data_IF_457717087182
#
_entry.id   IF_457717087182
#
_cell.length_a   1.000
_cell.length_b   1.000
_cell.length_c   1.000
_cell.angle_alpha   90.00
_cell.angle_beta   90.00
_cell.angle_gamma   90.00
#
_symmetry.space_group_name_H-M   'P 1'
#
loop_
_entity.id
_entity.type
_entity.pdbx_description
1 polymer ?
#
# COMPACT_ATOMS: atom_id res chain seq x y z
N UNK A 1 -15.91 155.00 144.59
CA UNK A 1 -14.80 153.78 144.33
C UNK A 1 -15.34 153.02 142.93
N UNK A 2 -14.93 153.42 141.84
CA UNK A 2 -15.43 153.37 140.67
C UNK A 2 -14.58 153.12 139.41
N UNK A 3 -13.32 151.88 139.72
CA UNK A 3 -12.19 151.87 138.58
C UNK A 3 -11.11 150.44 138.68
N UNK A 4 -12.13 149.15 138.47
CA UNK A 4 -11.60 147.83 138.91
C UNK A 4 -12.45 147.40 137.70
N UNK A 5 -12.85 147.77 136.52
CA UNK A 5 -13.43 146.66 135.37
C UNK A 5 -13.32 146.68 133.89
N UNK A 6 -11.85 147.74 133.88
CA UNK A 6 -11.18 147.97 132.51
C UNK A 6 -10.39 147.08 132.31
N UNK A 7 -9.48 146.74 133.58
CA UNK A 7 -8.80 145.69 133.33
C UNK A 7 -8.65 144.11 132.73
N UNK A 8 -9.83 143.94 133.32
CA UNK A 8 -10.22 142.75 132.96
C UNK A 8 -10.87 142.14 131.55
N UNK A 9 -11.24 142.97 131.07
CA UNK A 9 -11.87 143.25 129.57
C UNK A 9 -10.50 142.88 128.66
N UNK A 10 -9.36 143.58 128.64
CA UNK A 10 -8.56 143.95 128.35
C UNK A 10 -8.08 142.45 127.88
N UNK A 11 -7.06 141.62 128.59
CA UNK A 11 -6.62 140.32 128.97
C UNK A 11 -8.03 139.59 128.10
N UNK A 12 -9.39 139.06 128.16
CA UNK A 12 -10.04 138.48 128.04
C UNK A 12 -10.18 138.62 126.30
N UNK A 13 -9.66 139.43 125.48
CA UNK A 13 -10.10 140.03 124.34
C UNK A 13 -8.33 139.50 123.15
N UNK A 14 -7.04 139.82 124.32
CA UNK A 14 -5.73 138.55 123.79
C UNK A 14 -5.93 137.12 123.94
N UNK A 15 -6.68 136.63 124.75
CA UNK A 15 -6.92 135.02 124.53
C UNK A 15 -8.08 134.98 123.88
N UNK A 16 -8.89 135.97 123.37
CA UNK A 16 -9.94 135.25 122.26
C UNK A 16 -9.40 135.80 120.98
N UNK A 17 -8.10 136.54 120.72
CA UNK A 17 -7.35 136.58 119.24
C UNK A 17 -6.49 135.61 119.40
N UNK A 18 -5.89 134.89 120.54
CA UNK A 18 -5.15 133.80 120.15
C UNK A 18 -5.21 132.39 119.81
N UNK A 19 -7.12 132.38 120.78
CA UNK A 19 -7.95 131.47 120.26
C UNK A 19 -8.16 131.41 118.75
N UNK A 20 -8.81 132.53 118.18
CA UNK A 20 -9.33 132.87 116.81
C UNK A 20 -8.02 132.06 115.65
N UNK A 21 -7.08 132.70 116.12
CA UNK A 21 -5.71 132.23 115.26
C UNK A 21 -5.60 130.34 115.70
N UNK A 22 -5.61 130.28 116.75
CA UNK A 22 -5.00 128.63 116.61
C UNK A 22 -6.66 127.63 115.91
N UNK A 23 -7.69 128.79 115.51
CA UNK A 23 -9.02 127.99 115.22
C UNK A 23 -8.80 128.45 113.91
N UNK A 24 -7.80 129.30 113.04
CA UNK A 24 -7.69 129.96 111.87
C UNK A 24 -6.43 128.73 111.54
N UNK A 25 -5.24 128.21 111.97
CA UNK A 25 -4.55 127.60 112.03
C UNK A 25 -5.13 125.74 111.94
N UNK A 26 -5.97 125.79 112.74
CA UNK A 26 -6.74 124.45 112.62
C UNK A 26 -7.38 124.00 111.73
N UNK A 27 -8.23 124.74 111.62
CA UNK A 27 -9.27 125.22 109.97
C UNK A 27 -8.66 125.34 108.63
N UNK A 28 -7.24 126.03 108.63
CA UNK A 28 -5.87 125.83 107.70
C UNK A 28 -5.55 124.33 107.33
N UNK A 29 -5.31 123.80 108.38
CA UNK A 29 -4.81 122.74 108.47
C UNK A 29 -5.64 121.21 108.50
N UNK A 30 -6.97 121.43 108.36
CA UNK A 30 -7.78 120.79 108.11
C UNK A 30 -8.23 120.50 107.47
N UNK A 31 -8.37 122.02 106.01
CA UNK A 31 -8.27 122.26 104.89
C UNK A 31 -7.42 121.46 103.98
N UNK A 32 -6.40 121.52 104.52
CA UNK A 32 -5.13 121.49 103.74
C UNK A 32 -4.94 119.58 104.16
N UNK A 33 -5.64 119.00 105.08
CA UNK A 33 -6.01 117.64 105.44
C UNK A 33 -6.98 117.25 104.52
N UNK A 34 -7.95 118.03 104.14
CA UNK A 34 -9.39 117.44 103.87
C UNK A 34 -8.75 117.79 101.86
N UNK A 35 -8.25 118.83 101.67
CA UNK A 35 -7.82 118.70 100.05
C UNK A 35 -6.55 117.51 99.49
N UNK A 36 -5.98 117.38 100.78
CA UNK A 36 -4.95 116.19 100.23
C UNK A 36 -5.69 115.03 99.96
N UNK A 37 -6.41 114.61 101.30
CA UNK A 37 -7.54 114.04 101.34
C UNK A 37 -8.61 113.87 99.83
N UNK A 38 -8.59 114.91 99.35
CA UNK A 38 -9.35 114.85 98.15
C UNK A 38 -8.64 114.62 97.14
N UNK A 39 -7.23 115.24 96.85
CA UNK A 39 -6.72 115.20 96.06
C UNK A 39 -5.90 113.39 95.79
N UNK A 40 -5.39 112.77 96.93
CA UNK A 40 -5.34 111.20 97.10
C UNK A 40 -6.09 110.37 96.12
N UNK A 41 -8.08 110.79 97.19
CA UNK A 41 -9.42 110.03 96.45
C UNK A 41 -8.89 110.49 94.99
N UNK A 42 -8.89 111.29 94.78
CA UNK A 42 -8.61 111.60 93.42
C UNK A 42 -7.61 111.17 92.00
N UNK A 43 -6.92 111.07 92.81
CA UNK A 43 -5.37 110.19 92.50
C UNK A 43 -6.04 108.63 92.38
N UNK A 44 -6.80 108.01 93.72
CA UNK A 44 -7.09 106.86 93.62
C UNK A 44 -8.25 106.74 92.73
N UNK A 45 -9.40 107.26 92.28
CA UNK A 45 -10.15 107.33 91.30
C UNK A 45 -9.75 107.44 90.22
N UNK A 46 -8.53 108.11 89.55
CA UNK A 46 -8.09 108.53 87.94
C UNK A 46 -7.43 106.96 88.12
N UNK A 47 -6.33 106.34 89.44
CA UNK A 47 -5.77 105.13 89.20
C UNK A 47 -6.67 104.08 89.24
N UNK A 48 -7.71 103.96 89.29
CA UNK A 48 -8.83 102.93 89.56
C UNK A 48 -9.64 102.95 88.01
N UNK A 49 -9.82 104.34 87.32
CA UNK A 49 -10.30 104.33 86.08
C UNK A 49 -9.31 103.90 85.24
N UNK A 50 -7.64 104.40 85.20
CA UNK A 50 -7.05 103.57 84.46
C UNK A 50 -6.82 101.94 84.39
N UNK A 51 -6.79 101.84 85.46
CA UNK A 51 -6.95 100.29 86.16
C UNK A 51 -7.84 99.48 85.06
N UNK A 52 -9.21 100.37 85.29
CA UNK A 52 -10.62 99.79 84.69
C UNK A 52 -10.43 99.80 82.91
N UNK A 53 -9.97 101.20 82.71
CA UNK A 53 -9.50 101.16 81.31
C UNK A 53 -8.14 100.05 80.78
N UNK A 54 -7.84 99.92 80.98
CA UNK A 54 -6.83 98.49 80.98
C UNK A 54 -7.23 97.22 81.02
N UNK A 55 -7.87 96.71 82.11
CA UNK A 55 -8.74 95.63 81.85
C UNK A 55 -9.99 95.41 80.61
N UNK A 56 -10.86 96.66 80.51
CA UNK A 56 -11.12 96.46 79.45
C UNK A 56 -10.89 96.68 78.07
N UNK A 57 -9.61 97.05 78.11
CA UNK A 57 -8.36 96.40 76.88
C UNK A 57 -8.45 95.05 76.92
N UNK A 58 -7.50 95.24 78.00
CA UNK A 58 -7.50 93.84 78.02
C UNK A 58 -8.45 92.51 77.69
N UNK A 59 -9.72 92.85 78.21
CA UNK A 59 -10.80 92.14 77.77
C UNK A 59 -11.43 91.37 76.34
N UNK A 60 -11.18 93.15 75.52
CA UNK A 60 -11.48 93.40 74.44
C UNK A 60 -10.44 93.26 73.29
N UNK A 61 -9.22 92.98 74.32
CA UNK A 61 -7.92 91.89 72.95
C UNK A 61 -8.44 90.29 73.36
N UNK A 62 -8.52 89.82 74.50
CA UNK A 62 -8.97 88.43 75.02
C UNK A 62 -10.42 87.93 73.95
N UNK A 63 -11.31 88.68 74.39
CA UNK A 63 -12.55 88.88 72.78
C UNK A 63 -12.31 88.08 71.59
N UNK A 64 -11.41 89.62 71.03
CA UNK A 64 -10.73 89.24 69.81
C UNK A 64 -9.89 88.29 69.81
N UNK A 65 -9.16 88.23 70.53
CA UNK A 65 -8.20 86.99 70.41
C UNK A 65 -9.25 85.52 70.19
N UNK A 66 -9.91 85.32 71.12
CA UNK A 66 -10.94 84.16 70.96
C UNK A 66 -11.82 84.08 69.73
N UNK A 67 -12.29 85.39 69.52
CA UNK A 67 -12.50 85.06 67.48
C UNK A 67 -12.33 84.94 66.86
N UNK A 68 -10.82 85.24 66.58
CA UNK A 68 -9.72 84.96 65.93
C UNK A 68 -9.37 83.56 65.91
N UNK A 69 -9.32 82.65 66.85
CA UNK A 69 -9.15 81.08 67.69
C UNK A 69 -10.49 80.09 67.26
N UNK A 70 -11.26 81.10 67.32
CA UNK A 70 -12.52 80.74 66.53
C UNK A 70 -12.95 80.51 65.12
N UNK A 71 -12.42 81.98 64.27
CA UNK A 71 -12.35 81.37 62.59
C UNK A 71 -11.11 80.59 62.50
N UNK A 72 -10.50 80.72 63.28
CA UNK A 72 -8.67 79.42 62.72
C UNK A 72 -9.57 78.28 62.51
N UNK A 73 -10.26 77.70 64.05
CA UNK A 73 -10.71 76.74 64.11
C UNK A 73 -11.76 76.32 63.36
N UNK A 74 -12.41 77.04 62.98
CA UNK A 74 -14.01 76.88 61.87
C UNK A 74 -13.37 77.03 60.55
N UNK A 75 -12.10 77.88 59.95
CA UNK A 75 -11.80 77.06 59.19
C UNK A 75 -10.54 76.27 59.06
N UNK A 76 -9.63 75.75 59.46
CA UNK A 76 -9.42 74.48 59.64
C UNK A 76 -9.98 73.32 59.55
N UNK A 77 -11.14 73.60 60.05
CA UNK A 77 -12.34 72.77 60.17
C UNK A 77 -13.22 72.09 58.43
N UNK A 78 -13.16 73.74 58.05
CA UNK A 78 -13.70 73.74 56.92
C UNK A 78 -12.99 73.63 55.72
N UNK A 79 -11.13 73.47 55.58
CA UNK A 79 -10.13 73.15 54.73
C UNK A 79 -10.26 71.59 55.14
N UNK A 80 -10.13 71.10 56.46
CA UNK A 80 -10.23 69.29 56.22
C UNK A 80 -11.88 68.75 55.85
N UNK A 81 -12.96 69.57 55.95
CA UNK A 81 -14.11 68.70 55.56
C UNK A 81 -13.72 68.86 53.85
N UNK A 82 -13.57 70.23 53.06
CA UNK A 82 -12.91 70.22 51.56
C UNK A 82 -12.00 68.91 51.40
N UNK A 83 -10.96 68.47 52.07
CA UNK A 83 -10.31 67.67 51.79
C UNK A 83 -10.24 66.58 51.65
N UNK A 84 -11.69 66.06 53.03
CA UNK A 84 -12.72 64.71 52.46
C UNK A 84 -13.12 64.58 51.68
N UNK A 85 -13.87 65.95 51.16
CA UNK A 85 -14.62 65.81 49.95
C UNK A 85 -13.89 65.58 48.74
N UNK A 86 -12.50 66.05 48.97
CA UNK A 86 -11.76 65.84 47.60
C UNK A 86 -11.32 64.55 47.43
N UNK A 87 -11.22 63.52 48.82
CA UNK A 87 -10.29 62.59 49.09
C UNK A 87 -11.79 61.12 48.82
N UNK A 88 -12.91 61.84 49.16
CA UNK A 88 -14.03 60.62 48.75
C UNK A 88 -14.32 60.61 46.86
N UNK A 89 -14.50 61.82 46.91
CA UNK A 89 -14.53 62.09 45.33
C UNK A 89 -13.57 61.25 44.42
N UNK A 90 -12.53 61.67 44.57
CA UNK A 90 -11.35 60.41 43.69
C UNK A 90 -10.96 59.38 44.40
N UNK A 91 -11.54 58.53 45.35
CA UNK A 91 -11.68 57.96 45.77
C UNK A 91 -13.34 56.64 44.57
N UNK A 92 -13.82 57.88 44.39
CA UNK A 92 -15.21 57.40 43.81
C UNK A 92 -15.01 57.36 42.45
N UNK A 93 -14.31 58.64 41.85
CA UNK A 93 -13.68 58.29 40.73
C UNK A 93 -13.25 57.46 39.87
N UNK A 94 -11.82 56.99 40.92
CA UNK A 94 -10.96 56.01 40.80
C UNK A 94 -12.17 54.37 40.66
N UNK A 95 -12.64 53.89 41.85
CA UNK A 95 -13.66 53.11 41.48
C UNK A 95 -14.21 53.22 40.43
N UNK A 96 -15.42 54.00 40.26
CA UNK A 96 -15.81 53.60 38.67
C UNK A 96 -14.83 53.45 37.84
N UNK A 97 -13.69 54.49 37.79
CA UNK A 97 -12.67 53.62 36.51
C UNK A 97 -12.25 52.29 36.67
N UNK A 98 -12.09 51.49 37.93
CA UNK A 98 -11.98 50.38 37.82
C UNK A 98 -12.95 49.56 37.37
N UNK A 99 -14.41 49.81 37.93
CA UNK A 99 -15.88 49.03 37.36
C UNK A 99 -15.64 49.18 36.02
N UNK A 100 -15.57 50.29 35.17
CA UNK A 100 -15.31 50.29 34.04
C UNK A 100 -14.22 49.33 33.18
N UNK A 101 -12.79 49.16 33.87
CA UNK A 101 -11.94 48.84 33.11
C UNK A 101 -12.46 47.29 33.37
N UNK A 102 -13.36 46.71 34.67
CA UNK A 102 -13.28 45.52 34.92
C UNK A 102 -14.63 44.92 34.06
N UNK A 103 -15.51 45.71 33.50
CA UNK A 103 -16.92 46.11 32.81
C UNK A 103 -16.06 45.28 30.90
N UNK A 104 -15.29 46.27 31.11
CA UNK A 104 -14.55 46.22 29.45
C UNK A 104 -13.51 44.86 29.12
N UNK A 105 -13.27 44.66 30.39
CA UNK A 105 -11.93 43.57 30.51
C UNK A 105 -12.93 42.10 30.16
N UNK A 106 -14.57 42.27 30.92
CA UNK A 106 -15.26 41.10 30.87
C UNK A 106 -16.24 41.09 29.97
N UNK A 107 -16.02 42.28 29.22
CA UNK A 107 -16.81 41.92 27.64
C UNK A 107 -15.59 41.38 26.43
N UNK A 108 -14.51 42.08 26.64
CA UNK A 108 -13.47 41.55 25.58
C UNK A 108 -13.31 39.90 25.56
N UNK A 109 -13.36 39.58 27.37
CA UNK A 109 -13.09 37.88 27.17
C UNK A 109 -14.47 37.00 26.42
N UNK A 110 -15.62 37.73 26.84
CA UNK A 110 -16.54 36.80 26.62
C UNK A 110 -16.70 36.95 24.71
N UNK A 111 -16.20 38.13 24.20
CA UNK A 111 -15.86 38.37 22.42
C UNK A 111 -15.50 37.40 22.07
N UNK A 112 -13.30 37.13 23.26
CA UNK A 112 -12.56 35.78 23.18
C UNK A 112 -13.30 34.63 22.82
N UNK A 113 -13.89 34.41 24.08
CA UNK A 113 -14.78 32.73 24.45
C UNK A 113 -15.66 32.57 23.27
N UNK A 114 -16.10 33.62 22.60
CA UNK A 114 -17.45 33.21 21.29
C UNK A 114 -16.37 33.24 20.18
N UNK A 115 -15.52 33.95 20.06
CA UNK A 115 -14.55 33.66 18.86
C UNK A 115 -14.06 32.05 18.65
N UNK A 116 -13.47 31.74 19.69
CA UNK A 116 -12.44 30.63 20.48
C UNK A 116 -13.83 28.85 19.85
N UNK A 117 -15.08 29.78 20.56
CA UNK A 117 -15.99 28.10 20.56
C UNK A 117 -16.12 27.87 18.81
N UNK A 118 -16.78 29.70 18.29
CA UNK A 118 -16.97 29.35 17.04
C UNK A 118 -15.48 28.66 16.03
N UNK A 119 -14.23 28.67 16.51
CA UNK A 119 -13.49 27.83 16.02
C UNK A 119 -13.56 26.48 16.15
N UNK A 120 -13.59 25.88 17.62
CA UNK A 120 -13.61 24.95 17.90
C UNK A 120 -14.81 23.79 17.35
N UNK A 121 -16.11 24.70 16.87
CA UNK A 121 -16.86 24.37 16.29
C UNK A 121 -16.72 23.87 14.65
N UNK A 122 -16.23 24.84 14.09
CA UNK A 122 -15.62 24.72 12.71
C UNK A 122 -14.71 22.94 12.60
N UNK A 123 -13.38 23.74 13.62
CA UNK A 123 -12.89 22.06 13.79
C UNK A 123 -13.44 20.93 13.92
N UNK A 124 -14.86 21.07 14.68
CA UNK A 124 -15.49 20.04 14.97
C UNK A 124 -15.96 19.36 13.71
N UNK A 125 -16.59 20.88 13.36
CA UNK A 125 -17.01 19.84 11.65
C UNK A 125 -16.15 19.58 10.35
N UNK A 126 -15.19 20.06 10.67
CA UNK A 126 -13.69 19.75 9.47
C UNK A 126 -13.76 18.53 10.08
N UNK A 127 -13.04 18.17 11.20
CA UNK A 127 -12.59 16.18 11.69
C UNK A 127 -14.02 15.22 10.91
N UNK A 128 -15.48 15.97 11.29
CA UNK A 128 -16.67 14.73 11.09
C UNK A 128 -16.56 14.46 9.56
N UNK A 129 -16.19 15.78 8.70
CA UNK A 129 -16.26 15.35 7.60
C UNK A 129 -14.72 14.73 6.64
N UNK A 130 -13.69 14.83 7.51
CA UNK A 130 -12.48 14.23 7.14
C UNK A 130 -12.78 12.44 7.79
N UNK A 131 -13.65 11.79 9.04
CA UNK A 131 -13.94 10.95 9.64
C UNK A 131 -15.14 10.23 8.66
N UNK A 132 -15.71 10.87 7.94
CA UNK A 132 -17.22 10.56 6.95
C UNK A 132 -16.07 10.35 5.63
N UNK A 133 -15.06 10.85 5.14
CA UNK A 133 -14.63 10.99 3.87
C UNK A 133 -13.46 9.49 3.95
N UNK A 134 -12.98 9.43 4.95
CA UNK A 134 -11.91 8.01 5.82
C UNK A 134 -13.21 6.61 5.92
N UNK A 135 -14.32 7.17 6.41
CA UNK A 135 -15.23 5.77 6.13
C UNK A 135 -15.43 5.24 4.53
N UNK A 136 -16.22 6.42 3.80
CA UNK A 136 -16.41 6.23 2.69
C UNK A 136 -14.84 5.62 2.12
N UNK A 137 -14.04 5.97 1.86
CA UNK A 137 -11.91 5.50 1.47
C UNK A 137 -12.68 4.07 1.78
N UNK A 138 -12.54 3.35 3.21
CA UNK A 138 -12.45 1.81 4.08
C UNK A 138 -13.87 1.59 2.89
N UNK A 139 -14.48 1.88 2.85
CA UNK A 139 -16.11 1.43 2.58
C UNK A 139 -15.67 0.75 0.58
N UNK A 140 -14.91 1.59 0.24
CA UNK A 140 -14.54 1.55 -1.38
C UNK A 140 -13.64 0.09 -1.42
N UNK A 141 -12.35 0.77 -0.12
CA UNK A 141 -11.31 -0.34 -0.44
C UNK A 141 -11.48 -2.14 -0.04
N UNK A 142 -12.80 -1.99 0.71
CA UNK A 142 -13.28 -3.61 1.06
C UNK A 142 -14.24 -3.86 -0.19
N UNK A 143 -15.05 -3.04 -0.77
CA UNK A 143 -15.88 -3.67 -2.05
C UNK A 143 -14.70 -3.81 -2.80
N UNK A 144 -13.53 -2.64 -3.03
CA UNK A 144 -12.87 -3.30 -4.49
C UNK A 144 -12.17 -5.16 -4.37
N UNK A 145 -11.73 -4.84 -2.77
CA UNK A 145 -10.70 -6.38 -2.44
C UNK A 145 -11.83 -7.66 -2.62
N UNK A 146 -13.39 -7.62 -2.04
CA UNK A 146 -14.23 -8.39 -2.40
C UNK A 146 -14.22 -8.67 -4.06
N UNK A 147 -14.56 -7.61 -4.47
CA UNK A 147 -14.66 -7.86 -6.25
C UNK A 147 -13.00 -8.43 -6.86
N UNK A 148 -11.48 -7.66 -6.81
CA UNK A 148 -10.80 -8.70 -6.81
C UNK A 148 -11.03 -10.35 -6.35
N UNK A 149 -11.31 -10.38 -5.12
CA UNK A 149 -11.30 -11.73 -4.46
C UNK A 149 -12.17 -12.49 -5.58
N UNK A 150 -13.22 -12.27 -5.96
CA UNK A 150 -14.27 -12.83 -6.64
C UNK A 150 -13.94 -13.09 -8.26
N UNK A 151 -12.83 -12.02 -8.89
CA UNK A 151 -12.46 -11.95 -9.94
C UNK A 151 -11.13 -13.07 -9.68
N UNK A 152 -10.29 -13.30 -9.32
CA UNK A 152 -9.14 -14.47 -8.80
C UNK A 152 -10.23 -15.93 -8.62
N UNK A 153 -11.37 -16.09 -8.05
CA UNK A 153 -12.06 -17.39 -7.81
C UNK A 153 -12.21 -17.83 -9.36
N UNK A 154 -13.15 -16.66 -9.71
CA UNK A 154 -13.35 -17.05 -11.29
C UNK A 154 -12.48 -17.42 -12.11
N UNK A 155 -11.64 -17.06 -12.15
CA UNK A 155 -10.11 -17.22 -13.22
C UNK A 155 -9.77 -18.30 -12.62
N UNK A 156 -9.36 -18.66 -11.27
CA UNK A 156 -8.92 -20.17 -10.61
C UNK A 156 -9.92 -21.09 -11.31
N UNK A 157 -11.42 -21.07 -11.25
CA UNK A 157 -12.23 -21.69 -11.97
C UNK A 157 -11.95 -22.20 -13.25
N UNK A 158 -12.29 -21.23 -13.98
CA UNK A 158 -11.37 -21.08 -15.55
C UNK A 158 -10.19 -21.82 -15.70
N UNK A 159 -8.92 -21.96 -14.96
CA UNK A 159 -7.99 -22.66 -15.38
C UNK A 159 -8.07 -24.21 -14.71
N UNK A 160 -9.04 -24.25 -13.82
CA UNK A 160 -9.41 -25.65 -13.50
C UNK A 160 -10.01 -26.24 -14.24
N UNK A 161 -10.86 -25.69 -15.03
CA UNK A 161 -11.92 -26.63 -16.68
C UNK A 161 -10.77 -26.33 -17.53
N UNK A 162 -10.28 -25.46 -17.90
CA UNK A 162 -9.23 -26.02 -19.26
C UNK A 162 -8.18 -26.96 -18.54
N UNK A 163 -7.87 -27.04 -17.80
CA UNK A 163 -6.92 -28.26 -16.91
C UNK A 163 -7.46 -29.65 -16.82
N UNK A 164 -8.70 -29.61 -16.74
CA UNK A 164 -9.55 -30.98 -16.84
C UNK A 164 -9.91 -31.58 -18.69
N UNK A 165 -10.26 -30.10 -19.32
CA UNK A 165 -10.36 -30.40 -20.77
C UNK A 165 -9.01 -31.01 -21.00
N UNK A 166 -8.24 -30.55 -21.04
CA UNK A 166 -6.77 -31.01 -21.27
C UNK A 166 -6.38 -32.29 -20.90
N UNK A 167 -7.03 -32.91 -19.79
CA UNK A 167 -6.36 -34.04 -18.85
C UNK A 167 -7.20 -35.48 -20.06
N UNK A 168 -7.85 -34.61 -20.31
CA UNK A 168 -9.18 -35.53 -20.67
C UNK A 168 -8.78 -35.88 -22.59
N UNK A 169 -8.16 -34.57 -22.83
CA UNK A 169 -7.37 -34.61 -24.00
C UNK A 169 -6.05 -35.49 -24.68
N UNK A 170 -5.71 -35.64 -23.20
CA UNK A 170 -4.28 -36.82 -23.20
C UNK A 170 -4.67 -37.75 -23.14
N UNK A 171 -5.72 -38.41 -22.41
CA UNK A 171 -6.64 -39.63 -22.09
C UNK A 171 -7.17 -39.90 -23.20
N UNK A 172 -7.37 -39.73 -24.51
CA UNK A 172 -8.07 -39.92 -25.50
C UNK A 172 -6.76 -39.76 -26.35
N UNK A 173 -5.85 -39.03 -26.55
CA UNK A 173 -4.59 -39.43 -27.22
C UNK A 173 -3.61 -40.51 -27.01
N UNK A 174 -3.67 -41.08 -25.61
CA UNK A 174 -2.98 -42.13 -25.21
C UNK A 174 -4.23 -43.58 -25.34
N UNK A 175 -5.41 -43.51 -25.47
CA UNK A 175 -6.20 -44.14 -25.96
C UNK A 175 -5.86 -44.70 -27.58
N UNK A 176 -5.84 -43.47 -28.11
CA UNK A 176 -5.85 -43.59 -29.52
C UNK A 176 -4.42 -44.16 -30.05
N UNK A 177 -3.02 -43.86 -29.59
CA UNK A 177 -2.11 -44.33 -29.66
C UNK A 177 -2.01 -45.77 -29.31
N UNK A 178 -2.57 -46.22 -27.88
CA UNK A 178 -2.78 -47.60 -27.05
C UNK A 178 -3.12 -48.74 -28.40
N UNK A 179 -4.58 -47.87 -29.34
CA UNK A 179 -5.09 -48.69 -30.21
C UNK A 179 -4.41 -48.71 -31.57
N UNK A 180 -3.46 -47.75 -31.96
CA UNK A 180 -2.37 -47.47 -32.93
C UNK A 180 -1.28 -48.55 -32.90
N UNK A 181 -0.19 -48.71 -31.20
CA UNK A 181 0.06 -50.04 -30.97
C UNK A 181 -0.37 -51.21 -31.78
N UNK A 182 -1.61 -51.54 -30.99
CA UNK A 182 -2.08 -52.93 -31.19
C UNK A 182 -2.45 -53.02 -33.02
N UNK A 183 -2.99 -52.32 -33.66
CA UNK A 183 -3.10 -52.49 -34.96
C UNK A 183 -1.71 -52.71 -35.87
N UNK A 184 -0.28 -51.91 -35.42
CA UNK A 184 0.88 -52.36 -35.90
C UNK A 184 1.33 -53.60 -35.25
N UNK A 185 0.91 -54.22 -34.16
CA UNK A 185 1.39 -55.77 -33.43
C UNK A 185 0.97 -56.59 -34.92
N UNK A 186 -0.90 -56.25 -34.64
CA UNK A 186 -1.63 -57.23 -35.43
C UNK A 186 -0.89 -57.02 -36.86
N UNK A 187 -0.98 -56.14 -37.19
CA UNK A 187 0.20 -55.88 -38.98
C UNK A 187 1.03 -56.79 -38.68
N UNK A 188 2.05 -56.89 -37.86
CA UNK A 188 3.54 -57.01 -38.07
C UNK A 188 3.18 -58.84 -37.33
N UNK A 189 2.56 -59.48 -37.00
CA UNK A 189 2.00 -60.64 -37.09
C UNK A 189 1.81 -61.37 -37.74
N UNK A 190 0.30 -60.15 -39.04
CA UNK A 190 -0.09 -60.97 -40.30
C UNK A 190 1.41 -60.89 -41.31
N UNK A 191 2.43 -59.69 -41.42
CA UNK A 191 3.01 -60.07 -41.80
C UNK A 191 4.34 -61.04 -41.55
N UNK A 192 4.04 -61.35 -40.54
CA UNK A 192 5.79 -62.79 -40.15
C UNK A 192 4.93 -64.25 -40.25
N UNK A 193 3.34 -64.19 -40.32
CA UNK A 193 2.49 -65.28 -40.71
C UNK A 193 2.67 -65.56 -42.23
N UNK A 194 2.30 -64.65 -43.49
CA UNK A 194 2.48 -64.10 -44.67
C UNK A 194 3.53 -64.76 -45.14
N UNK A 195 5.09 -64.18 -44.36
CA UNK A 195 6.29 -64.50 -44.60
C UNK A 195 6.67 -65.97 -44.46
N UNK A 196 5.81 -66.81 -43.54
CA UNK A 196 5.88 -68.15 -43.39
C UNK A 196 5.43 -68.69 -44.13
N UNK A 197 3.83 -68.52 -44.91
CA UNK A 197 3.69 -68.92 -45.86
C UNK A 197 4.20 -68.94 -47.03
N UNK A 198 4.47 -68.36 -47.44
CA UNK A 198 5.77 -67.99 -49.11
C UNK A 198 6.81 -69.09 -48.69
N UNK A 199 7.29 -68.95 -47.42
CA UNK A 199 8.39 -69.60 -47.04
C UNK A 199 8.22 -71.21 -47.70
N UNK A 200 6.92 -71.81 -47.14
CA UNK A 200 6.63 -72.84 -46.94
C UNK A 200 5.83 -73.15 -48.74
N UNK A 201 4.96 -72.52 -49.44
CA UNK A 201 5.00 -72.44 -50.54
C UNK A 201 6.09 -72.64 -51.95
N UNK A 202 7.20 -72.05 -51.47
CA UNK A 202 8.58 -72.03 -52.28
C UNK A 202 9.09 -73.23 -51.77
N UNK A 203 9.08 -73.71 -50.52
CA UNK A 203 9.68 -74.83 -50.47
C UNK A 203 9.17 -76.52 -51.14
N UNK A 204 7.48 -76.33 -51.39
CA UNK A 204 6.97 -76.98 -52.02
C UNK A 204 6.81 -76.74 -53.20
N UNK A 205 7.19 -75.52 -53.64
CA UNK A 205 7.33 -75.49 -55.29
C UNK A 205 8.71 -76.31 -55.48
N UNK A 206 9.85 -76.07 -55.12
CA UNK A 206 11.15 -76.71 -55.10
C UNK A 206 11.18 -78.60 -55.19
N UNK A 207 9.64 -79.19 -53.88
CA UNK A 207 9.86 -80.11 -54.07
C UNK A 207 9.24 -80.78 -55.09
N UNK A 208 8.00 -80.37 -55.62
CA UNK A 208 7.74 -80.38 -57.47
C UNK A 208 8.57 -80.45 -58.43
N UNK A 209 9.58 -79.29 -58.12
CA UNK A 209 10.14 -78.84 -59.09
C UNK A 209 11.35 -79.84 -59.44
N UNK A 210 12.10 -80.67 -58.15
CA UNK A 210 12.73 -82.05 -57.77
C UNK A 210 11.65 -83.43 -58.88
N UNK A 211 10.33 -83.76 -57.86
CA UNK A 211 9.69 -84.34 -58.97
C UNK A 211 10.16 -84.76 -60.04
N UNK A 212 10.05 -83.23 -60.67
CA UNK A 212 9.63 -83.11 -62.09
C UNK A 212 10.77 -83.55 -62.89
N UNK A 213 11.96 -83.35 -62.05
CA UNK A 213 12.95 -83.50 -62.95
C UNK A 213 13.27 -84.97 -62.91
N UNK A 214 12.94 -85.62 -61.43
CA UNK A 214 13.03 -87.14 -61.96
C UNK A 214 12.21 -87.66 -62.72
N UNK A 215 11.04 -87.29 -63.28
CA UNK A 215 9.79 -87.76 -63.74
C UNK A 215 10.32 -87.49 -65.31
N UNK A 216 11.22 -86.39 -65.69
CA UNK A 216 11.69 -86.72 -66.86
C UNK A 216 12.73 -86.94 -67.27
N UNK A 217 13.67 -87.68 -66.59
CA UNK A 217 14.99 -88.60 -66.50
C UNK A 217 14.15 -90.14 -66.86
N UNK A 218 12.75 -90.29 -65.57
CA UNK A 218 12.27 -91.82 -66.22
C UNK A 218 11.92 -91.24 -67.99
N UNK A 219 11.30 -90.24 -68.30
CA UNK A 219 10.89 -90.24 -69.46
C UNK A 219 11.41 -90.71 -70.44
N UNK A 220 12.69 -90.04 -70.12
CA UNK A 220 14.39 -90.00 -71.35
C UNK A 220 14.67 -91.60 -71.25
N UNK A 221 14.60 -91.91 -70.07
CA UNK A 221 14.67 -93.17 -69.77
C UNK A 221 14.31 -94.52 -70.65
N UNK A 222 12.71 -93.98 -70.77
CA UNK A 222 11.48 -95.01 -71.08
C UNK A 222 11.56 -94.29 -72.66
N UNK A 223 11.67 -93.69 -73.16
CA UNK A 223 12.24 -93.17 -74.68
C UNK A 223 13.19 -94.14 -75.12
N UNK A 224 14.06 -93.92 -74.54
CA UNK A 224 15.38 -94.82 -75.03
C UNK A 224 15.21 -96.20 -74.87
N UNK A 225 14.24 -97.00 -74.05
CA UNK A 225 13.96 -99.02 -73.81
C UNK A 225 13.24 -98.34 -74.95
N UNK A 226 12.20 -97.42 -75.66
CA UNK A 226 11.43 -97.83 -76.19
C UNK A 226 11.82 -97.71 -77.92
N UNK A 227 13.43 -96.65 -78.06
CA UNK A 227 13.48 -96.92 -79.14
C UNK A 227 14.79 -98.13 -79.56
N UNK A 228 15.16 -98.40 -77.99
CA UNK A 228 16.04 -100.45 -78.00
C UNK A 228 15.33 -101.23 -78.84
N UNK A 229 13.77 -100.92 -78.27
CA UNK A 229 12.93 -102.41 -78.42
C UNK A 229 12.39 -102.03 -79.56
N UNK A 230 12.58 -100.67 -80.44
CA UNK A 230 11.77 -100.56 -81.88
C UNK A 230 13.05 -101.25 -82.61
N UNK A 231 14.10 -101.08 -82.41
CA UNK A 231 15.17 -101.86 -83.30
C UNK A 231 15.03 -102.88 -82.84
N UNK A 232 15.35 -103.47 -82.17
CA UNK A 232 15.31 -105.02 -81.78
C UNK A 232 13.78 -105.67 -82.64
N UNK A 233 12.77 -104.80 -82.95
CA UNK A 233 11.41 -105.00 -83.60
C UNK A 233 11.80 -105.09 -84.50
N UNK A 234 12.43 -103.78 -85.50
CA UNK A 234 13.07 -104.30 -87.18
C UNK A 234 14.05 -104.74 -87.32
N UNK A 235 14.66 -105.54 -86.19
CA UNK A 235 15.62 -106.91 -86.32
C UNK A 235 14.71 -108.03 -86.22
N UNK A 236 13.81 -108.20 -85.81
CA UNK A 236 12.82 -109.67 -85.75
C UNK A 236 11.80 -109.31 -86.83
N UNK A 237 11.37 -107.81 -87.39
CA UNK A 237 10.86 -108.16 -88.68
C UNK A 237 11.70 -108.52 -90.19
N UNK A 238 12.80 -108.77 -89.74
CA UNK A 238 13.75 -109.67 -90.69
C UNK A 238 13.65 -111.41 -90.58
N UNK A 239 12.78 -111.67 -89.69
CA UNK A 239 12.66 -113.12 -89.08
C UNK A 239 11.22 -113.81 -89.22
N UNK A 240 10.81 -114.05 -89.81
CA UNK A 240 9.31 -114.20 -90.44
C UNK A 240 8.05 -114.74 -89.36
N UNK A 241 8.42 -115.15 -88.01
CA UNK A 241 7.56 -116.43 -87.26
C UNK A 241 7.12 -115.73 -85.93
N UNK A 242 7.52 -114.29 -85.84
CA UNK A 242 6.64 -114.40 -84.25
C UNK A 242 6.34 -112.63 -84.25
N UNK A 243 5.44 -112.58 -85.16
CA UNK A 243 4.92 -111.16 -85.35
C UNK A 243 3.75 -110.79 -84.23
N UNK A 244 3.10 -111.42 -83.82
CA UNK A 244 1.70 -111.38 -82.79
C UNK A 244 2.31 -110.85 -81.31
N UNK A 245 3.44 -111.45 -80.72
CA UNK A 245 3.73 -110.89 -79.64
C UNK A 245 3.88 -109.85 -79.38
N UNK A 246 4.43 -109.63 -80.36
CA UNK A 246 5.74 -108.10 -80.33
C UNK A 246 4.37 -107.18 -80.67
N UNK A 247 3.52 -107.22 -81.25
CA UNK A 247 2.66 -106.03 -82.03
C UNK A 247 1.80 -105.53 -80.31
N UNK A 248 1.40 -106.68 -79.92
CA UNK A 248 0.92 -106.61 -78.11
C UNK A 248 2.45 -106.13 -77.44
N UNK A 249 3.49 -105.83 -77.26
CA UNK A 249 4.35 -105.44 -76.13
C UNK A 249 4.09 -104.02 -76.57
N UNK A 250 4.55 -103.71 -78.30
CA UNK A 250 4.18 -102.45 -78.87
C UNK A 250 2.95 -101.43 -78.47
N UNK A 251 1.92 -102.10 -78.73
CA UNK A 251 0.88 -101.92 -78.16
C UNK A 251 0.64 -101.08 -76.86
N UNK A 252 1.44 -102.28 -75.96
CA UNK A 252 1.32 -101.81 -74.35
C UNK A 252 2.24 -100.89 -74.20
N UNK A 253 3.60 -100.28 -74.64
CA UNK A 253 4.25 -99.40 -74.65
C UNK A 253 3.64 -98.23 -75.23
N UNK A 254 2.89 -97.96 -75.67
CA UNK A 254 2.01 -97.16 -76.45
C UNK A 254 1.15 -96.47 -75.70
N UNK A 255 1.09 -97.35 -74.99
CA UNK A 255 -0.41 -97.10 -73.83
C UNK A 255 0.17 -96.48 -72.56
N UNK A 256 1.38 -97.03 -71.97
CA UNK A 256 2.05 -96.18 -71.38
C UNK A 256 3.08 -95.10 -71.65
N UNK A 257 3.62 -95.05 -73.19
CA UNK A 257 3.84 -93.81 -73.37
C UNK A 257 2.79 -92.31 -73.09
N UNK A 258 1.66 -92.74 -73.38
CA UNK A 258 0.41 -92.35 -73.40
C UNK A 258 -0.39 -91.62 -72.52
N UNK A 259 0.17 -92.48 -71.39
CA UNK A 259 -0.41 -92.56 -69.96
C UNK A 259 0.37 -91.53 -69.28
N UNK A 260 2.07 -91.53 -69.80
CA UNK A 260 2.77 -90.87 -68.71
C UNK A 260 3.09 -88.91 -69.72
N UNK A 261 2.11 -88.99 -70.90
CA UNK A 261 2.55 -88.03 -71.45
C UNK A 261 1.04 -87.49 -71.22
N UNK A 262 0.19 -87.89 -70.39
CA UNK A 262 -1.12 -87.08 -69.73
C UNK A 262 -0.20 -87.27 -68.88
N UNK A 263 -0.25 -87.68 -67.53
CA UNK A 263 0.57 -87.23 -66.12
C UNK A 263 1.15 -86.15 -66.35
N UNK A 264 1.92 -85.78 -67.37
CA UNK A 264 2.87 -84.78 -67.88
C UNK A 264 2.21 -83.64 -67.87
N UNK A 265 1.13 -83.66 -68.65
CA UNK A 265 0.09 -82.12 -68.79
C UNK A 265 -0.67 -82.04 -67.74
N UNK A 266 -0.70 -82.59 -67.04
CA UNK A 266 -1.93 -82.79 -65.38
C UNK A 266 -0.72 -82.01 -64.40
N UNK A 267 0.56 -82.24 -64.19
CA UNK A 267 1.42 -81.72 -63.68
C UNK A 267 1.94 -80.56 -64.52
N UNK A 268 1.91 -80.30 -65.59
CA UNK A 268 2.22 -78.80 -65.78
C UNK A 268 0.99 -77.66 -65.88
N UNK A 269 -0.27 -78.44 -65.88
CA UNK A 269 -1.61 -77.80 -65.52
C UNK A 269 -1.53 -77.15 -64.20
N UNK A 270 -0.96 -78.09 -63.28
CA UNK A 270 -0.65 -77.80 -61.80
C UNK A 270 0.30 -77.14 -61.67
N UNK A 271 1.37 -76.80 -62.21
CA UNK A 271 2.56 -76.02 -62.25
C UNK A 271 1.74 -74.20 -62.79
N UNK A 272 0.50 -74.43 -63.89
CA UNK A 272 0.20 -73.23 -64.41
C UNK A 272 -0.57 -72.37 -62.69
N UNK A 273 -1.46 -73.83 -62.76
CA UNK A 273 -1.94 -72.52 -61.15
C UNK A 273 -0.91 -72.71 -60.57
N UNK A 274 -0.11 -73.12 -59.81
CA UNK A 274 0.63 -72.47 -58.49
C UNK A 274 1.03 -71.13 -59.32
N UNK A 275 1.96 -71.67 -59.79
CA UNK A 275 2.73 -69.78 -60.79
C UNK A 275 1.25 -68.74 -60.79
N UNK A 276 0.01 -68.44 -61.04
CA UNK A 276 -0.81 -68.30 -60.98
C UNK A 276 -1.60 -67.57 -59.55
N UNK A 277 -1.61 -68.57 -58.64
CA UNK A 277 -1.33 -68.23 -57.17
C UNK A 277 -0.41 -67.30 -56.59
N UNK A 278 0.80 -67.92 -56.52
CA UNK A 278 1.85 -67.06 -56.29
C UNK A 278 1.87 -65.84 -57.19
N UNK A 279 1.74 -65.26 -58.55
CA UNK A 279 1.24 -64.36 -58.99
C UNK A 279 0.24 -62.88 -58.18
N UNK A 280 -0.75 -63.80 -58.05
CA UNK A 280 -1.67 -63.14 -57.10
C UNK A 280 -1.53 -62.69 -55.76
N UNK A 281 -0.35 -63.89 -55.14
CA UNK A 281 -0.53 -63.32 -53.81
C UNK A 281 0.56 -62.13 -53.74
N UNK A 282 1.85 -62.07 -54.82
CA UNK A 282 2.71 -61.13 -55.26
C UNK A 282 2.27 -59.91 -55.09
N UNK A 283 0.92 -59.89 -56.12
CA UNK A 283 -0.24 -58.76 -56.46
C UNK A 283 -0.82 -57.81 -55.32
N UNK A 284 -1.25 -58.80 -54.14
CA UNK A 284 -1.47 -58.50 -53.02
C UNK A 284 -1.13 -57.77 -52.17
N UNK A 285 0.20 -58.40 -52.11
CA UNK A 285 1.22 -57.38 -51.05
C UNK A 285 1.51 -56.13 -51.56
N UNK A 286 1.72 -56.74 -52.90
CA UNK A 286 2.43 -55.38 -53.88
C UNK A 286 1.70 -53.88 -53.58
N UNK A 287 0.13 -54.69 -53.46
CA UNK A 287 -0.86 -53.30 -53.34
C UNK A 287 -1.39 -53.21 -52.05
N UNK A 288 -0.86 -54.16 -51.08
CA UNK A 288 -0.70 -53.37 -49.56
C UNK A 288 0.43 -52.65 -49.48
N UNK A 289 1.45 -52.27 -49.49
CA UNK A 289 2.40 -52.09 -50.16
C UNK A 289 2.79 -49.95 -50.14
N UNK A 290 1.33 -50.15 -51.45
CA UNK A 290 1.30 -49.40 -51.78
C UNK A 290 0.41 -48.29 -51.23
N UNK A 291 -0.57 -49.24 -50.75
CA UNK A 291 -1.60 -48.40 -49.71
C UNK A 291 -1.03 -48.24 -48.49
N UNK A 292 0.22 -48.96 -47.78
CA UNK A 292 0.44 -48.46 -46.87
C UNK A 292 1.60 -47.18 -47.17
N UNK A 293 1.97 -47.04 -48.55
CA UNK A 293 3.16 -46.30 -49.03
C UNK A 293 2.02 -44.53 -49.22
N UNK A 294 0.61 -44.54 -49.48
CA UNK A 294 0.25 -43.34 -49.15
C UNK A 294 -0.51 -43.24 -48.12
N UNK A 295 -0.65 -43.74 -47.17
CA UNK A 295 -1.53 -43.96 -45.78
C UNK A 295 -0.12 -43.37 -44.93
N UNK A 296 1.31 -43.49 -45.07
CA UNK A 296 2.55 -42.61 -44.77
C UNK A 296 2.80 -41.37 -45.30
N UNK A 297 2.43 -41.11 -46.75
CA UNK A 297 2.42 -40.25 -47.05
C UNK A 297 1.29 -38.92 -46.93
N UNK A 298 0.36 -39.72 -46.96
CA UNK A 298 -1.28 -38.98 -45.88
C UNK A 298 -1.08 -38.16 -45.09
N UNK A 299 0.13 -37.93 -44.33
CA UNK A 299 -0.01 -37.27 -42.60
C UNK A 299 0.81 -36.41 -42.68
N UNK A 300 1.34 -35.59 -43.67
CA UNK A 300 2.24 -34.71 -43.95
C UNK A 300 1.93 -33.26 -44.58
N UNK A 301 0.84 -33.04 -44.88
CA UNK A 301 0.65 -31.68 -45.41
C UNK A 301 -0.79 -31.38 -45.12
N UNK A 302 -0.75 -30.73 -44.10
CA UNK A 302 -1.61 -29.47 -43.70
C UNK A 302 -1.61 -28.73 -42.77
N UNK A 303 -0.59 -28.26 -42.51
CA UNK A 303 0.04 -26.95 -41.52
C UNK A 303 1.01 -26.00 -42.00
N UNK A 304 0.72 -25.47 -42.96
CA UNK A 304 2.10 -24.20 -43.48
C UNK A 304 1.49 -23.60 -44.59
N UNK A 305 0.22 -22.79 -43.30
CA UNK A 305 -0.65 -21.66 -44.45
C UNK A 305 -0.95 -21.06 -43.10
N UNK A 306 -0.26 -19.97 -42.72
CA UNK A 306 -0.12 -18.72 -41.92
C UNK A 306 0.86 -18.07 -41.44
N UNK A 307 1.68 -17.40 -41.83
CA UNK A 307 3.35 -16.78 -41.98
C UNK A 307 2.54 -14.99 -42.66
N UNK A 308 1.95 -14.60 -42.30
CA UNK A 308 2.04 -13.60 -42.19
C UNK A 308 3.14 -12.49 -42.04
N UNK A 309 3.59 -11.71 -42.80
CA UNK A 309 4.59 -11.15 -43.30
C UNK A 309 5.13 -10.27 -42.08
N UNK A 310 6.42 -9.86 -42.05
CA UNK A 310 6.98 -9.61 -41.41
C UNK A 310 8.60 -8.56 -42.17
N UNK A 311 7.98 -7.72 -42.47
CA UNK A 311 9.55 -7.14 -43.71
C UNK A 311 10.93 -6.47 -42.84
N UNK A 312 11.69 -7.43 -43.84
CA UNK A 312 13.32 -6.64 -43.53
C UNK A 312 14.09 -7.07 -42.17
N UNK A 313 15.06 -7.71 -42.19
CA UNK A 313 16.16 -7.29 -42.30
C UNK A 313 17.23 -7.96 -42.72
N UNK A 314 17.70 -7.48 -43.73
CA UNK A 314 18.83 -7.87 -44.53
C UNK A 314 20.47 -7.58 -43.33
N UNK A 315 20.82 -8.87 -42.77
CA UNK A 315 22.14 -8.69 -41.82
C UNK A 315 22.95 -9.44 -43.04
N UNK A 316 24.51 -8.81 -43.30
CA UNK A 316 25.56 -9.14 -44.04
C UNK A 316 26.16 -10.28 -43.47
N UNK A 317 26.31 -11.10 -43.28
CA UNK A 317 27.19 -11.72 -42.38
C UNK A 317 28.63 -11.20 -43.20
N UNK A 318 29.70 -10.22 -42.95
CA UNK A 318 30.74 -10.38 -42.98
C UNK A 318 31.38 -10.15 -41.49
N UNK A 319 32.28 -10.85 -40.96
CA UNK A 319 33.49 -11.47 -41.24
C UNK A 319 34.79 -10.42 -40.05
N UNK A 320 35.00 -11.54 -38.94
CA UNK A 320 36.25 -11.37 -38.72
C UNK A 320 36.62 -10.08 -37.74
N UNK A 321 36.95 -10.48 -35.93
CA UNK A 321 37.23 -9.81 -35.24
C UNK A 321 37.57 -10.04 -33.37
N UNK A 322 38.47 -11.00 -32.97
CA UNK A 322 38.92 -11.46 -32.13
C UNK A 322 38.88 -9.80 -31.54
N UNK A 323 38.55 -9.40 -30.30
CA UNK A 323 39.19 -9.30 -29.57
C UNK A 323 38.08 -8.51 -28.05
N UNK A 324 38.26 -9.01 -26.85
CA UNK A 324 37.39 -8.99 -25.72
C UNK A 324 37.27 -7.55 -25.48
N UNK A 325 35.90 -7.39 -25.29
CA UNK A 325 34.77 -6.88 -24.18
C UNK A 325 34.02 -7.08 -24.45
N UNK A 326 33.37 -7.40 -23.12
CA UNK A 326 31.89 -7.78 -23.21
C UNK A 326 30.81 -6.43 -22.83
N UNK A 327 30.30 -5.72 -23.92
CA UNK A 327 29.59 -4.76 -23.42
C UNK A 327 28.57 -4.73 -22.84
N UNK A 328 28.69 -4.08 -21.69
CA UNK A 328 27.47 -4.07 -20.48
C UNK A 328 25.77 -4.37 -21.01
N UNK A 329 26.04 -3.43 -22.06
CA UNK A 329 24.53 -3.41 -23.01
C UNK A 329 24.02 -4.80 -23.45
N UNK A 330 24.60 -5.68 -23.42
CA UNK A 330 24.23 -7.14 -24.44
C UNK A 330 23.59 -7.99 -22.83
N UNK A 331 24.86 -8.10 -21.93
CA UNK A 331 24.24 -8.12 -20.57
C UNK A 331 22.63 -7.95 -20.01
N UNK A 332 22.01 -7.02 -20.13
CA UNK A 332 20.91 -6.28 -19.57
C UNK A 332 19.71 -6.95 -20.22
N UNK A 333 20.23 -7.01 -21.96
CA UNK A 333 19.04 -7.74 -23.11
C UNK A 333 18.95 -9.19 -22.92
N UNK A 334 20.35 -9.88 -22.25
CA UNK A 334 19.69 -11.59 -21.70
C UNK A 334 19.34 -11.32 -20.34
N UNK A 335 19.47 -10.21 -19.71
CA UNK A 335 18.86 -10.71 -18.00
C UNK A 335 17.06 -10.49 -18.33
N UNK A 336 17.17 -9.97 -18.84
CA UNK A 336 15.24 -9.07 -19.61
C UNK A 336 14.65 -10.56 -20.17
N UNK A 337 15.41 -11.31 -20.98
CA UNK A 337 14.49 -12.64 -21.79
C UNK A 337 14.20 -13.72 -20.98
N UNK A 338 15.23 -13.97 -20.08
CA UNK A 338 15.29 -14.90 -19.08
C UNK A 338 14.57 -15.49 -17.57
N UNK A 339 13.40 -15.86 -17.17
CA UNK A 339 12.78 -15.77 -16.01
C UNK A 339 13.36 -16.19 -14.72
N UNK A 340 14.06 -17.09 -15.38
CA UNK A 340 15.14 -17.12 -14.33
C UNK A 340 16.56 -16.50 -13.74
N UNK A 341 16.98 -15.66 -15.23
CA UNK A 341 17.46 -14.18 -14.81
C UNK A 341 16.50 -13.34 -13.78
N UNK A 342 15.65 -12.77 -13.97
CA UNK A 342 15.09 -11.87 -13.27
C UNK A 342 14.43 -12.24 -11.70
N UNK A 343 14.67 -13.88 -11.62
CA UNK A 343 14.47 -13.91 -10.21
C UNK A 343 15.57 -13.84 -9.27
N UNK A 344 16.37 -14.63 -9.89
CA UNK A 344 18.47 -14.04 -9.46
C UNK A 344 18.74 -13.07 -9.13
N UNK A 345 18.19 -11.62 -9.94
CA UNK A 345 18.32 -10.62 -10.29
C UNK A 345 17.75 -9.71 -8.48
N UNK A 346 16.17 -10.25 -8.79
CA UNK A 346 15.44 -9.79 -7.82
C UNK A 346 15.80 -10.01 -6.03
N UNK A 347 16.42 -11.16 -6.14
CA UNK A 347 17.18 -12.36 -4.66
C UNK A 347 18.21 -11.22 -4.60
N UNK A 348 18.92 -11.02 -5.47
CA UNK A 348 20.53 -10.33 -5.60
C UNK A 348 20.40 -9.42 -4.85
N UNK A 349 19.00 -8.07 -5.48
CA UNK A 349 18.68 -6.98 -4.91
C UNK A 349 17.95 -7.05 -3.63
N UNK A 350 17.50 -8.12 -2.78
CA UNK A 350 16.48 -8.07 -1.62
C UNK A 350 17.51 -8.47 -0.69
N UNK A 351 18.72 -9.47 -1.06
CA UNK A 351 19.77 -9.19 -0.08
C UNK A 351 20.95 -8.25 -0.16
N UNK A 352 20.94 -7.57 -0.95
CA UNK A 352 21.65 -6.37 -1.45
C UNK A 352 20.99 -5.37 0.13
N UNK A 353 19.85 -5.33 0.08
CA UNK A 353 19.03 -4.25 0.78
C UNK A 353 19.04 -4.69 2.25
N UNK A 354 18.78 -6.02 2.08
CA UNK A 354 18.78 -6.64 3.63
C UNK A 354 20.35 -6.46 4.27
N UNK A 355 21.46 -6.50 4.04
CA UNK A 355 22.81 -6.04 3.75
C UNK A 355 23.13 -4.93 4.45
N UNK A 356 22.71 -4.24 3.44
CA UNK A 356 22.85 -2.48 3.78
C UNK A 356 22.21 -2.09 5.07
N UNK A 357 20.27 -2.59 5.83
CA UNK A 357 20.20 -2.69 6.40
C UNK A 357 20.57 -3.25 8.32
N UNK A 358 21.23 -4.39 7.79
CA UNK A 358 22.25 -4.84 8.71
C UNK A 358 23.36 -3.84 8.96
N UNK A 359 23.71 -3.60 8.03
CA UNK A 359 25.34 -2.46 8.41
C UNK A 359 24.62 -1.41 8.96
N UNK A 360 23.52 -0.68 8.31
CA UNK A 360 22.88 0.41 9.25
C UNK A 360 22.78 0.31 11.02
N UNK A 361 21.86 -0.84 10.63
CA UNK A 361 21.39 -1.49 12.72
C UNK A 361 22.87 -0.98 13.13
N UNK A 362 23.72 -1.80 12.72
CA UNK A 362 25.09 -1.83 13.49
C UNK A 362 25.93 -0.78 13.70
N UNK A 363 25.77 0.42 12.43
CA UNK A 363 26.23 1.89 12.50
C UNK A 363 25.54 2.26 13.48
N UNK A 364 24.12 2.33 13.77
CA UNK A 364 23.74 3.63 14.35
C UNK A 364 22.83 2.53 15.67
N UNK A 365 22.87 1.20 16.46
CA UNK A 365 22.73 0.46 16.85
C UNK A 365 23.76 0.52 18.43
N UNK A 366 25.11 0.74 17.59
CA UNK A 366 26.16 0.39 18.42
C UNK A 366 26.34 1.64 19.26
N UNK A 367 25.56 2.27 20.04
CA UNK A 367 26.09 3.15 20.63
C UNK A 367 25.84 2.67 22.01
N UNK A 368 26.49 3.06 23.22
CA UNK A 368 26.97 2.49 24.41
C UNK A 368 25.57 3.22 25.51
#
# INVERSE_FOLDING_TARGET
>A
EASGSVAAEAERAKEAEAALAQEREASAASGAQADEALAAASAERDAARDELERLQGLLAAKEVSERAEQQETTRVKAEAEESQAVASRELAEMRERMEAQQASAAEELAKAREEVAAGLAEEVEQCRAAQAAESERAAALEAAGSEAAGQAEAALAALRSERDDALGELERLRGDFAAKEESEQSGQQETMRLRAEVGRLRAELSAKDSTDAVERVEISGLRSELDRMKKEVASFAEAPEEGEEHNRRSHELQRRLHASEAQRSALEAERATLRERVAEVEKVAQEERRSRQLMASGRGSRSKDLEMGSPGSKVDASQGGRQGGWPLQTLSRQLAASSVCRVLFFSYVALLHFWVLIVLQHAYGGGP
#
